data_IF_144059122560
#
_entry.id   IF_144059122560
#
_cell.length_a   1.000
_cell.length_b   1.000
_cell.length_c   1.000
_cell.angle_alpha   90.00
_cell.angle_beta   90.00
_cell.angle_gamma   90.00
#
_symmetry.space_group_name_H-M   'P 1'
#
loop_
_entity.id
_entity.type
_entity.pdbx_description
1 polymer ?
#
# COMPACT_ATOMS: atom_id res chain seq x y z
N UNK A 1 -5.14 -52.19 51.26
CA UNK A 1 -6.19 -51.41 50.74
C UNK A 1 -5.17 -50.08 50.20
N UNK A 2 -5.34 -49.51 49.17
CA UNK A 2 -3.82 -49.15 48.17
C UNK A 2 -4.92 -47.96 47.33
N UNK A 3 -6.05 -47.30 47.53
CA UNK A 3 -6.79 -46.79 46.91
C UNK A 3 -6.48 -45.25 46.59
N UNK A 4 -5.74 -44.70 47.54
CA UNK A 4 -5.68 -43.39 48.64
C UNK A 4 -4.79 -42.40 47.18
N UNK A 5 -3.52 -43.39 46.96
CA UNK A 5 -2.16 -42.56 45.97
C UNK A 5 -2.60 -42.53 45.01
N UNK A 6 -3.37 -43.20 44.27
CA UNK A 6 -3.30 -42.83 42.43
C UNK A 6 -4.21 -42.32 42.72
N UNK A 7 -5.75 -41.47 43.23
CA UNK A 7 -6.49 -40.32 43.33
C UNK A 7 -5.77 -39.34 43.56
N UNK A 8 -4.88 -39.00 44.33
CA UNK A 8 -4.04 -38.13 44.61
C UNK A 8 -2.88 -37.68 42.97
N UNK A 9 -2.49 -38.54 42.55
CA UNK A 9 -1.92 -38.67 41.00
C UNK A 9 -2.87 -38.07 40.24
N UNK A 10 -3.67 -38.56 39.99
CA UNK A 10 -4.69 -38.19 39.18
C UNK A 10 -5.09 -36.46 39.58
N UNK A 11 -5.42 -36.34 40.54
CA UNK A 11 -5.97 -35.18 41.07
C UNK A 11 -4.99 -33.89 40.47
N UNK A 12 -3.74 -34.31 40.97
CA UNK A 12 -2.12 -33.61 40.52
C UNK A 12 -2.04 -33.48 38.98
N UNK A 13 -2.43 -34.39 38.53
CA UNK A 13 -1.99 -33.99 36.61
C UNK A 13 -3.20 -33.97 36.21
N UNK A 14 -4.67 -33.57 36.74
CA UNK A 14 -5.44 -32.79 35.84
C UNK A 14 -5.29 -31.52 36.47
N UNK A 15 -4.41 -31.04 37.46
CA UNK A 15 -4.23 -29.56 37.79
C UNK A 15 -3.16 -29.08 37.29
N UNK A 16 -2.38 -30.03 36.73
CA UNK A 16 -1.68 -29.59 36.00
C UNK A 16 -1.65 -29.28 34.09
N UNK A 17 -2.41 -29.99 33.75
CA UNK A 17 -3.23 -29.76 32.39
C UNK A 17 -3.98 -28.85 32.36
N UNK A 18 -4.28 -28.56 33.52
CA UNK A 18 -5.59 -27.49 33.40
C UNK A 18 -5.03 -26.18 33.60
N UNK A 19 -3.42 -26.01 34.23
CA UNK A 19 -2.69 -25.02 34.08
C UNK A 19 -1.92 -24.73 32.86
N UNK A 20 -1.73 -25.81 32.01
CA UNK A 20 -1.09 -25.44 30.48
C UNK A 20 -1.88 -25.51 29.49
N UNK A 21 -3.11 -25.78 30.06
CA UNK A 21 -4.45 -24.94 28.61
C UNK A 21 -4.47 -23.53 29.52
N UNK A 22 -4.35 -23.70 30.56
CA UNK A 22 -4.74 -21.92 30.83
C UNK A 22 -3.65 -20.76 30.14
N UNK A 23 -2.09 -21.70 30.47
CA UNK A 23 -1.37 -20.67 30.09
C UNK A 23 -1.20 -20.15 28.12
N UNK A 24 -1.60 -21.74 27.76
CA UNK A 24 -1.82 -21.69 26.31
C UNK A 24 -2.85 -20.78 25.87
N UNK A 25 -4.12 -20.33 26.54
CA UNK A 25 -4.79 -19.64 26.28
C UNK A 25 -4.72 -18.20 25.93
N UNK A 26 -3.69 -18.06 27.14
CA UNK A 26 -3.04 -16.52 27.21
C UNK A 26 -2.20 -16.46 26.51
N UNK A 27 -2.03 -17.51 26.18
CA UNK A 27 -0.35 -17.01 25.33
C UNK A 27 -1.29 -16.49 23.32
N UNK A 28 -2.12 -17.67 23.24
CA UNK A 28 -2.62 -17.63 22.15
C UNK A 28 -3.59 -15.99 21.75
N UNK A 29 -4.21 -15.24 22.98
CA UNK A 29 -4.63 -14.44 23.04
C UNK A 29 -3.74 -13.14 23.16
N UNK A 30 -2.47 -13.32 23.61
CA UNK A 30 -1.63 -12.29 23.49
C UNK A 30 -0.84 -12.40 21.40
N UNK A 31 -1.19 -13.15 21.13
CA UNK A 31 -0.61 -13.31 19.66
C UNK A 31 -1.23 -12.67 19.02
N UNK A 32 -2.48 -13.12 18.88
CA UNK A 32 -3.66 -12.36 18.16
C UNK A 32 -3.67 -10.88 18.65
N UNK A 33 -3.84 -10.45 19.57
CA UNK A 33 -4.04 -9.10 19.97
C UNK A 33 -2.40 -8.32 19.20
N UNK A 34 -1.17 -8.97 19.61
CA UNK A 34 0.06 -8.47 18.57
C UNK A 34 0.06 -8.51 17.14
N UNK A 35 -0.59 -9.57 16.73
CA UNK A 35 -0.69 -9.99 15.12
C UNK A 35 -1.76 -8.55 14.69
N UNK A 36 -2.97 -8.28 15.26
CA UNK A 36 -3.82 -7.26 14.75
C UNK A 36 -3.20 -6.19 15.26
N UNK A 37 -2.36 -5.11 15.89
CA UNK A 37 -1.61 -4.38 16.01
C UNK A 37 -0.72 -3.88 15.05
N UNK A 38 0.00 -5.14 14.50
CA UNK A 38 0.61 -5.31 13.68
C UNK A 38 0.20 -4.97 12.16
N UNK A 39 -1.08 -5.71 12.07
CA UNK A 39 -1.59 -5.42 10.80
C UNK A 39 -2.54 -4.10 10.66
N UNK A 40 -2.86 -3.84 11.72
CA UNK A 40 -3.50 -2.24 12.09
C UNK A 40 -2.10 -0.77 11.48
N UNK A 41 -0.91 -1.15 11.95
CA UNK A 41 -0.06 -0.40 11.74
C UNK A 41 0.70 -0.45 9.91
N UNK A 42 0.92 -1.29 9.69
CA UNK A 42 0.36 -1.64 8.09
C UNK A 42 -0.38 -0.85 7.27
N UNK A 43 -1.71 -1.10 7.84
CA UNK A 43 -2.91 -0.43 7.20
C UNK A 43 -2.80 1.39 7.21
N UNK A 44 -2.37 1.86 8.74
CA UNK A 44 -2.14 3.28 9.08
C UNK A 44 -0.75 3.43 7.93
N UNK A 45 -0.12 2.96 7.83
CA UNK A 45 1.16 3.54 7.26
C UNK A 45 0.90 3.27 5.25
N UNK A 46 0.15 2.08 5.35
CA UNK A 46 -0.50 1.96 3.36
C UNK A 46 -1.04 3.37 3.52
N UNK A 47 -2.19 3.83 4.25
CA UNK A 47 -3.17 4.89 4.13
C UNK A 47 -2.37 6.42 4.52
N UNK A 48 -1.04 6.78 4.93
CA UNK A 48 -0.79 7.94 4.77
C UNK A 48 -0.82 8.12 6.26
N UNK A 49 -0.58 7.59 7.19
CA UNK A 49 -0.93 7.60 8.33
C UNK A 49 -2.13 7.63 9.32
N UNK A 50 -3.09 7.26 8.28
CA UNK A 50 -5.03 7.14 8.47
C UNK A 50 -5.10 5.59 8.64
N UNK A 51 -5.72 5.63 9.65
CA UNK A 51 -6.03 4.25 9.84
C UNK A 51 -7.73 4.11 8.92
N UNK A 52 -7.50 2.97 7.91
CA UNK A 52 -9.13 2.76 6.77
C UNK A 52 -10.39 2.82 7.53
N UNK A 53 -10.27 2.19 8.83
CA UNK A 53 -11.13 1.76 9.34
C UNK A 53 -12.12 2.52 10.31
N UNK A 54 -13.06 2.00 11.08
CA UNK A 54 -13.58 3.12 12.36
C UNK A 54 -14.04 4.66 12.01
N UNK A 55 -13.91 4.74 10.80
CA UNK A 55 -13.46 6.81 10.73
C UNK A 55 -12.22 7.00 10.74
N UNK A 56 -11.46 6.08 11.12
CA UNK A 56 -9.96 6.71 11.55
C UNK A 56 -9.73 6.75 13.31
N UNK A 57 -10.51 6.28 13.63
CA UNK A 57 -10.25 6.25 14.87
C UNK A 57 -9.75 4.98 15.90
N UNK A 58 -8.37 5.09 16.32
CA UNK A 58 -7.74 4.05 17.23
C UNK A 58 -8.35 3.89 18.65
N UNK A 59 -8.50 2.43 18.73
CA UNK A 59 -9.76 2.30 20.04
C UNK A 59 -9.33 1.09 20.51
N UNK A 60 -9.13 0.46 21.92
CA UNK A 60 -9.14 -0.70 22.56
C UNK A 60 -9.97 -1.15 22.73
N UNK A 61 -11.46 -1.08 21.99
CA UNK A 61 -12.54 -2.02 21.23
C UNK A 61 -12.19 -2.15 20.37
N UNK A 62 -11.39 -1.30 19.49
CA UNK A 62 -11.21 -1.82 17.83
C UNK A 62 -9.63 -2.78 17.56
N UNK A 63 -9.04 -2.26 17.94
CA UNK A 63 -8.01 -3.53 19.17
C UNK A 63 -8.64 -5.21 19.04
N UNK A 64 -9.34 -4.99 20.02
CA UNK A 64 -10.32 -6.52 20.19
C UNK A 64 -10.99 -6.56 18.98
N UNK A 65 -11.68 -5.70 18.51
CA UNK A 65 -12.63 -6.53 17.55
C UNK A 65 -11.31 -7.18 16.14
N UNK A 66 -10.31 -6.06 15.75
CA UNK A 66 -9.04 -7.22 14.96
C UNK A 66 -9.31 -8.05 15.65
N UNK A 67 -8.13 -7.86 17.05
CA UNK A 67 -7.89 -9.46 17.55
C UNK A 67 -9.18 -10.62 17.18
N UNK A 68 -10.10 -10.44 17.37
CA UNK A 68 -11.42 -11.30 17.30
C UNK A 68 -11.48 -11.72 18.94
N UNK A 69 -11.26 -10.81 19.83
CA UNK A 69 -11.81 -11.07 21.10
C UNK A 69 -12.29 -10.17 21.89
N UNK A 70 -13.51 -10.51 22.91
CA UNK A 70 -14.17 -9.64 23.47
C UNK A 70 -13.15 -8.58 24.63
N UNK A 71 -13.68 -7.29 24.66
CA UNK A 71 -13.22 -6.56 25.47
C UNK A 71 -12.86 -6.94 26.60
N UNK A 72 -13.60 -7.26 27.70
CA UNK A 72 -13.54 -7.67 29.00
C UNK A 72 -12.62 -8.80 28.94
N UNK A 73 -11.96 -9.24 28.07
CA UNK A 73 -10.47 -10.34 28.15
C UNK A 73 -9.47 -10.06 28.43
N UNK A 74 -9.48 -8.41 27.70
CA UNK A 74 -8.07 -7.84 28.57
C UNK A 74 -8.30 -6.88 29.46
N UNK A 75 -9.95 -7.05 30.59
CA UNK A 75 -9.76 -6.43 31.74
C UNK A 75 -9.34 -7.64 32.81
N UNK A 76 -9.48 -8.86 32.30
CA UNK A 76 -8.54 -9.87 33.42
C UNK A 76 -7.34 -9.60 33.75
N UNK A 77 -7.78 -10.59 35.20
CA UNK A 77 -6.62 -10.85 36.09
C UNK A 77 -5.02 -10.76 35.10
N UNK A 78 -5.22 -12.25 34.04
CA UNK A 78 -4.24 -12.36 32.96
C UNK A 78 -3.56 -11.28 32.21
N UNK A 79 -4.49 -10.26 31.99
CA UNK A 79 -3.87 -9.43 30.98
C UNK A 79 -4.04 -7.81 31.07
N UNK A 80 -4.83 -7.75 32.54
CA UNK A 80 -5.24 -6.39 32.60
C UNK A 80 -3.78 -5.57 33.15
N UNK A 81 -2.43 -6.09 33.64
CA UNK A 81 -1.13 -5.36 33.45
C UNK A 81 -0.36 -5.71 32.88
N UNK A 82 -0.04 -6.32 31.91
CA UNK A 82 0.30 -6.66 30.84
C UNK A 82 -0.29 -6.47 29.08
N UNK A 83 -0.70 -7.74 28.36
CA UNK A 83 -1.39 -7.01 27.43
C UNK A 83 -2.45 -5.99 27.01
N UNK A 84 -3.14 -5.38 28.41
CA UNK A 84 -3.46 -4.31 28.16
C UNK A 84 -2.63 -2.63 28.58
N UNK A 85 -1.44 -2.95 28.84
CA UNK A 85 -0.64 -2.07 28.82
C UNK A 85 -0.27 -1.60 27.50
N UNK A 86 -0.19 -2.79 26.83
CA UNK A 86 0.93 -2.73 25.59
C UNK A 86 -0.29 -2.20 24.79
N UNK A 87 -1.14 -2.62 24.58
CA UNK A 87 -2.59 -1.96 23.46
C UNK A 87 -2.50 -0.62 24.10
N UNK A 88 -2.68 -0.09 25.56
CA UNK A 88 -2.66 1.81 25.94
C UNK A 88 -1.21 2.27 25.43
N UNK A 89 0.02 2.02 25.88
CA UNK A 89 0.97 2.25 25.06
C UNK A 89 1.07 2.32 23.40
N UNK A 90 0.79 1.61 22.59
CA UNK A 90 0.51 1.43 21.53
C UNK A 90 -0.59 2.56 20.84
N UNK A 91 -1.61 2.32 21.60
CA UNK A 91 -2.78 3.83 21.54
C UNK A 91 -2.00 5.45 21.78
N UNK A 92 -1.12 5.40 22.79
CA UNK A 92 -0.84 6.68 22.96
C UNK A 92 0.06 7.05 21.90
N UNK A 93 0.86 6.45 21.13
CA UNK A 93 1.59 6.86 20.31
C UNK A 93 0.68 7.13 18.63
N UNK A 94 -0.50 7.22 18.98
CA UNK A 94 -1.31 6.98 17.30
C UNK A 94 -2.48 8.00 18.18
N UNK A 95 -2.61 9.47 18.46
CA UNK A 95 -3.53 10.52 19.07
C UNK A 95 -4.51 9.92 17.59
N UNK A 96 -6.09 9.94 18.30
CA UNK A 96 -7.02 10.08 17.98
C UNK A 96 -7.40 11.18 17.10
N UNK A 97 -7.56 10.41 15.75
CA UNK A 97 -7.75 11.93 15.00
C UNK A 97 -8.70 12.08 14.51
N UNK A 98 -9.50 13.80 14.38
CA UNK A 98 -11.20 13.85 14.66
C UNK A 98 -11.34 13.68 12.61
N UNK A 99 -12.87 13.35 13.03
CA UNK A 99 -13.57 13.10 11.68
C UNK A 99 -12.74 13.88 10.41
N UNK A 100 -13.15 15.83 10.96
CA UNK A 100 -12.91 16.62 10.09
C UNK A 100 -11.45 16.40 9.74
N UNK A 101 -10.71 15.92 10.57
CA UNK A 101 -8.76 15.98 10.34
C UNK A 101 -8.87 14.87 8.76
N UNK A 102 -9.49 14.09 9.50
CA UNK A 102 -9.38 12.71 8.56
C UNK A 102 -10.22 12.96 7.01
N UNK A 103 -10.83 13.78 6.94
CA UNK A 103 -11.96 14.00 5.89
C UNK A 103 -10.60 15.03 4.65
N UNK A 104 -10.23 15.89 5.53
CA UNK A 104 -9.70 16.93 4.59
C UNK A 104 -8.08 16.45 4.15
N UNK A 105 -7.59 15.42 5.09
CA UNK A 105 -6.72 14.98 4.46
C UNK A 105 -7.05 13.81 3.68
N UNK A 106 -8.02 12.87 3.79
CA UNK A 106 -8.46 12.39 2.17
C UNK A 106 -8.87 13.05 1.26
N UNK A 107 -9.68 13.78 1.34
CA UNK A 107 -10.19 15.07 0.28
C UNK A 107 -8.93 16.30 -0.53
N UNK A 108 -7.95 16.18 -0.04
CA UNK A 108 -6.77 16.94 0.04
C UNK A 108 -5.78 15.87 -0.85
N UNK A 109 -6.32 14.57 -0.37
CA UNK A 109 -5.41 13.60 -1.46
C UNK A 109 -6.31 13.29 -2.47
N UNK A 110 -7.05 13.40 -2.48
CA UNK A 110 -8.37 13.01 -3.64
C UNK A 110 -8.16 14.84 -4.48
N UNK A 111 -7.77 15.30 -4.67
CA UNK A 111 -7.61 16.52 -4.95
C UNK A 111 -6.10 16.52 -5.85
N UNK A 112 -5.56 16.35 -4.87
CA UNK A 112 -4.17 16.22 -5.58
C UNK A 112 -3.76 15.22 -6.60
N UNK A 113 -4.37 14.01 -6.67
CA UNK A 113 -4.58 12.88 -7.45
C UNK A 113 -5.17 13.89 -8.85
N UNK A 114 -6.16 14.22 -8.67
CA UNK A 114 -7.28 15.05 -9.59
C UNK A 114 -6.34 15.98 -10.49
N UNK A 115 -5.79 16.68 -10.09
CA UNK A 115 -4.78 17.92 -10.15
C UNK A 115 -3.86 17.33 -11.41
N UNK A 116 -3.10 16.23 -10.63
CA UNK A 116 -2.45 15.41 -11.56
C UNK A 116 -3.05 14.81 -12.73
N UNK A 117 -3.52 14.38 -12.49
CA UNK A 117 -4.26 13.50 -13.44
C UNK A 117 -4.96 14.73 -15.15
N UNK A 118 -4.83 15.90 -14.42
CA UNK A 118 -5.49 16.93 -15.26
C UNK A 118 -4.49 17.35 -16.00
N UNK A 119 -3.18 17.48 -14.88
CA UNK A 119 -1.98 17.89 -15.91
C UNK A 119 -1.37 16.89 -16.60
N UNK A 120 -1.47 15.34 -16.29
CA UNK A 120 -1.27 14.48 -17.70
C UNK A 120 -1.83 14.55 -18.79
N UNK A 121 -3.18 14.91 -18.03
CA UNK A 121 -4.38 14.58 -19.84
C UNK A 121 -3.85 15.94 -20.28
N UNK A 122 -3.79 16.98 -19.73
CA UNK A 122 -3.16 18.39 -20.75
C UNK A 122 -2.05 18.17 -21.76
N UNK A 123 -0.92 17.25 -20.88
CA UNK A 123 0.60 16.96 -21.40
C UNK A 123 0.09 16.76 -22.48
N UNK A 124 -0.59 14.96 -22.39
CA UNK A 124 -0.88 14.02 -23.27
C UNK A 124 -1.46 15.04 -24.91
N UNK A 125 -2.43 15.84 -24.67
CA UNK A 125 -2.96 16.54 -25.71
C UNK A 125 -2.16 18.16 -26.42
N UNK A 126 -1.40 18.31 -25.45
CA UNK A 126 -0.11 18.83 -26.30
C UNK A 126 0.67 17.95 -27.18
N UNK A 127 1.16 16.63 -26.80
CA UNK A 127 1.96 15.92 -27.12
C UNK A 127 1.29 15.28 -29.03
N UNK A 128 -0.15 15.16 -28.54
CA UNK A 128 -0.66 14.35 -29.60
C UNK A 128 -0.90 15.53 -30.89
N UNK A 129 -1.12 16.97 -30.61
CA UNK A 129 -0.55 18.42 -31.69
C UNK A 129 0.47 18.24 -32.04
N UNK A 130 1.79 18.41 -31.34
CA UNK A 130 2.71 18.41 -31.65
C UNK A 130 3.07 16.94 -32.38
N UNK A 131 2.35 16.07 -32.29
CA UNK A 131 3.11 14.65 -32.77
C UNK A 131 2.35 14.69 -34.70
N UNK A 132 1.54 15.45 -34.36
CA UNK A 132 0.64 15.87 -35.92
C UNK A 132 1.36 16.89 -36.35
N UNK A 133 1.65 18.01 -35.78
CA UNK A 133 2.58 18.91 -36.98
C UNK A 133 3.65 18.39 -37.35
N UNK A 134 4.36 17.53 -36.38
CA UNK A 134 6.00 16.37 -37.21
C UNK A 134 5.31 16.09 -38.10
N UNK A 135 4.21 15.20 -38.49
CA UNK A 135 4.01 14.73 -39.39
C UNK A 135 3.43 15.39 -40.37
N UNK A 136 2.64 16.20 -40.26
CA UNK A 136 2.57 17.24 -41.34
C UNK A 136 4.02 17.52 -42.21
N UNK A 137 5.02 18.43 -41.31
CA UNK A 137 6.54 18.56 -41.68
C UNK A 137 7.21 17.22 -42.38
N UNK A 138 7.21 15.98 -41.78
CA UNK A 138 7.77 14.81 -42.10
C UNK A 138 7.25 14.58 -43.96
N UNK A 139 5.91 14.55 -44.03
CA UNK A 139 5.47 14.53 -45.55
C UNK A 139 5.87 15.89 -46.23
N UNK A 140 5.86 17.01 -45.74
CA UNK A 140 6.41 18.10 -46.53
C UNK A 140 7.90 18.02 -46.76
N UNK A 141 8.40 17.52 -46.31
CA UNK A 141 10.12 16.94 -46.34
C UNK A 141 10.30 15.97 -47.30
N UNK A 142 9.43 15.11 -47.30
CA UNK A 142 9.07 13.85 -47.88
C UNK A 142 9.47 14.11 -49.37
N UNK A 143 7.98 15.18 -49.80
CA UNK A 143 7.51 15.45 -50.90
C UNK A 143 8.58 16.66 -51.55
N UNK A 144 9.12 17.30 -51.42
CA UNK A 144 10.09 18.05 -51.37
C UNK A 144 11.34 17.59 -51.90
N UNK A 145 11.88 16.12 -50.95
CA UNK A 145 12.68 15.16 -51.71
C UNK A 145 12.54 14.48 -52.60
N UNK A 146 11.27 14.08 -52.75
CA UNK A 146 11.02 13.43 -54.30
C UNK A 146 10.93 14.19 -55.21
N UNK A 147 10.59 15.96 -55.45
CA UNK A 147 10.36 16.62 -56.28
C UNK A 147 12.19 17.29 -56.77
N UNK A 148 12.66 17.47 -55.70
CA UNK A 148 14.37 17.51 -55.91
C UNK A 148 14.72 16.08 -56.51
N UNK A 149 14.74 14.84 -55.87
CA UNK A 149 15.45 13.55 -57.01
C UNK A 149 14.45 13.65 -58.21
N UNK A 150 13.73 14.26 -58.68
CA UNK A 150 12.75 13.95 -59.63
C UNK A 150 13.40 15.20 -60.56
N UNK A 151 13.75 16.37 -60.48
CA UNK A 151 14.71 17.55 -60.94
C UNK A 151 16.05 16.93 -61.02
N UNK A 152 16.93 16.50 -59.99
CA UNK A 152 18.07 15.67 -60.33
C UNK A 152 18.21 14.73 -61.05
N UNK A 153 17.02 13.90 -61.36
CA UNK A 153 17.08 13.13 -62.67
C UNK A 153 16.98 13.30 -63.94
N UNK A 154 15.84 14.71 -64.29
CA UNK A 154 15.62 15.41 -65.12
C UNK A 154 16.94 16.19 -65.67
N UNK A 155 17.38 17.09 -64.76
CA UNK A 155 18.48 17.68 -65.05
C UNK A 155 19.84 16.90 -65.18
N UNK A 156 19.88 15.62 -65.70
CA UNK A 156 21.55 14.61 -65.84
C UNK A 156 22.10 14.42 -64.80
N UNK A 157 22.24 15.44 -63.98
CA UNK A 157 23.02 15.56 -62.74
C UNK A 157 23.96 14.37 -62.32
N UNK A 158 22.95 13.45 -62.32
CA UNK A 158 23.58 11.91 -61.74
C UNK A 158 24.21 11.07 -62.26
N UNK A 159 24.56 11.61 -63.67
CA UNK A 159 25.35 10.82 -64.12
C UNK A 159 26.44 11.35 -64.42
N UNK A 160 26.80 12.66 -63.77
CA UNK A 160 28.45 12.76 -63.07
C UNK A 160 28.88 13.07 -62.28
N UNK A 161 28.46 12.41 -61.15
CA UNK A 161 28.45 12.25 -59.70
C UNK A 161 29.52 11.09 -59.86
N UNK A 162 28.67 9.80 -60.42
CA UNK A 162 29.26 8.18 -60.60
C UNK A 162 30.38 8.39 -61.48
N UNK A 163 30.68 9.31 -62.59
CA UNK A 163 31.90 9.19 -63.43
C UNK A 163 33.03 10.04 -62.49
N UNK A 164 32.73 10.61 -61.66
CA UNK A 164 34.04 11.08 -60.81
C UNK A 164 34.40 10.60 -59.61
N UNK A 165 33.34 9.60 -58.63
CA UNK A 165 34.25 8.70 -57.71
C UNK A 165 34.64 7.32 -57.95
N UNK A 166 34.48 7.06 -59.72
CA UNK A 166 35.10 5.88 -60.41
C UNK A 166 36.79 6.43 -61.00
N UNK A 167 37.01 7.49 -60.26
CA UNK A 167 38.76 8.45 -61.24
C UNK A 167 39.24 8.79 -59.86
N UNK A 168 39.25 7.70 -58.68
CA UNK A 168 40.25 8.42 -57.64
C UNK A 168 40.91 6.75 -57.58
#
# INVERSE_FOLDING_TARGET
>A
MPLQSDTKKTNDALREAGSLHAKQRTENIIQKVRSAIASMEDEIKLNGGIYPENTGRLTQSEVCRRAGIAKITLHSPSHKDTTKLEVESWLAGHPIKRKPEVRKAVTGRADFWKAEHAKVASQICIYELQLNEKNIEIRELQEENRGLCEQLARSGAVKSIALQADKR
#
